data_IF_768007246010
#
_entry.id   IF_768007246010
#
_cell.length_a   1.000
_cell.length_b   1.000
_cell.length_c   1.000
_cell.angle_alpha   90.00
_cell.angle_beta   90.00
_cell.angle_gamma   90.00
#
_symmetry.space_group_name_H-M   'P 1'
#
loop_
_entity.id
_entity.type
_entity.pdbx_description
1 polymer ?
#
# COMPACT_ATOMS: atom_id res chain seq x y z
N UNK A 1 39.93 12.98 -4.77
CA UNK A 1 40.73 12.02 -5.58
C UNK A 1 40.03 11.42 -6.56
N UNK A 2 39.89 11.36 -7.55
CA UNK A 2 39.20 10.15 -8.60
C UNK A 2 40.39 9.17 -8.66
N UNK A 3 39.96 7.63 -8.91
CA UNK A 3 41.36 7.47 -9.25
C UNK A 3 41.82 7.60 -11.00
N UNK A 4 42.87 7.53 -11.33
CA UNK A 4 43.16 7.54 -12.73
C UNK A 4 43.13 6.48 -13.21
N UNK A 5 42.14 5.88 -14.45
CA UNK A 5 41.94 4.88 -14.85
C UNK A 5 42.78 4.62 -16.06
N UNK A 6 43.51 5.60 -16.53
CA UNK A 6 44.69 6.03 -17.47
C UNK A 6 45.78 6.70 -17.07
N UNK A 7 46.48 5.52 -16.17
CA UNK A 7 47.61 6.86 -15.94
C UNK A 7 48.90 6.65 -16.71
N UNK A 8 49.39 7.61 -16.75
CA UNK A 8 50.40 7.73 -18.32
C UNK A 8 49.75 7.49 -19.81
N UNK A 9 48.33 7.54 -19.58
CA UNK A 9 47.64 6.92 -20.78
C UNK A 9 47.52 5.48 -21.25
N UNK A 10 47.61 4.29 -20.23
CA UNK A 10 47.98 2.84 -20.15
C UNK A 10 46.59 2.98 -19.34
N UNK A 11 45.93 1.63 -20.02
CA UNK A 11 45.08 1.05 -19.40
C UNK A 11 45.26 0.53 -17.82
N UNK A 12 44.58 0.15 -17.08
CA UNK A 12 44.50 -0.22 -16.03
C UNK A 12 43.89 -1.94 -15.65
N UNK A 13 43.15 -1.61 -16.33
CA UNK A 13 42.43 -2.88 -16.75
C UNK A 13 42.09 -3.43 -18.47
N UNK A 14 43.13 -4.09 -18.13
CA UNK A 14 44.02 -5.08 -19.79
C UNK A 14 43.00 -6.12 -20.07
N UNK A 15 41.97 -6.48 -19.11
CA UNK A 15 41.05 -7.50 -19.49
C UNK A 15 39.77 -7.20 -20.30
N UNK A 16 39.86 -6.10 -20.31
CA UNK A 16 38.81 -5.07 -21.27
C UNK A 16 39.31 -3.92 -22.41
N UNK A 17 39.04 -4.95 -23.80
CA UNK A 17 39.65 -4.23 -25.29
C UNK A 17 40.96 -4.74 -25.25
N UNK A 18 41.62 -5.72 -24.51
CA UNK A 18 42.86 -6.22 -24.73
C UNK A 18 43.68 -4.95 -24.04
N UNK A 19 42.98 -3.96 -23.12
CA UNK A 19 44.13 -3.23 -22.56
C UNK A 19 44.69 -1.99 -23.16
N UNK A 20 43.64 -1.66 -24.96
CA UNK A 20 43.76 -0.78 -25.40
C UNK A 20 43.11 0.92 -24.89
N UNK A 21 44.04 1.77 -24.42
CA UNK A 21 43.10 3.05 -24.07
C UNK A 21 42.41 3.50 -24.45
N UNK A 22 42.71 3.60 -26.08
CA UNK A 22 41.89 4.33 -27.17
C UNK A 22 40.09 4.05 -27.16
N UNK A 23 40.22 2.78 -27.61
CA UNK A 23 39.03 1.77 -27.23
C UNK A 23 38.34 1.73 -26.20
N UNK A 24 39.26 1.73 -24.86
CA UNK A 24 38.11 2.13 -24.05
C UNK A 24 37.79 3.30 -23.49
N UNK A 25 38.32 4.19 -24.24
CA UNK A 25 37.99 5.73 -23.72
C UNK A 25 36.68 6.07 -25.15
N UNK A 26 36.87 5.76 -25.91
CA UNK A 26 35.70 5.51 -26.88
C UNK A 26 34.81 4.63 -26.04
N UNK A 27 34.57 3.67 -26.29
CA UNK A 27 33.48 2.79 -25.51
C UNK A 27 32.90 3.70 -24.73
N UNK A 28 33.43 4.27 -23.69
CA UNK A 28 32.83 4.80 -22.81
C UNK A 28 31.91 6.77 -23.19
N UNK A 29 32.86 7.20 -24.31
CA UNK A 29 31.99 7.95 -25.35
C UNK A 29 30.48 7.86 -25.52
N UNK A 30 30.99 6.16 -26.64
CA UNK A 30 29.85 5.57 -26.71
C UNK A 30 28.62 5.10 -25.81
N UNK A 31 28.80 4.98 -24.98
CA UNK A 31 27.94 4.97 -23.55
C UNK A 31 27.44 6.09 -23.08
N UNK A 32 27.58 7.21 -23.15
CA UNK A 32 27.81 8.37 -22.28
C UNK A 32 26.66 9.06 -23.50
N UNK A 33 26.86 9.05 -24.99
CA UNK A 33 26.06 9.27 -26.18
C UNK A 33 24.74 8.30 -26.41
N UNK A 34 24.66 7.14 -25.94
CA UNK A 34 23.43 6.51 -25.20
C UNK A 34 22.39 7.62 -24.65
N UNK A 35 23.23 8.19 -24.15
CA UNK A 35 22.11 8.88 -22.64
C UNK A 35 21.18 8.22 -22.25
N UNK A 36 19.89 8.53 -22.36
CA UNK A 36 19.06 8.04 -21.38
C UNK A 36 18.66 6.74 -22.07
N UNK A 37 19.20 6.14 -23.03
CA UNK A 37 18.76 4.68 -23.45
C UNK A 37 20.15 3.66 -23.17
N UNK A 38 21.30 4.74 -22.77
CA UNK A 38 22.25 3.85 -21.93
C UNK A 38 21.42 2.93 -20.85
N UNK A 39 22.16 1.27 -21.22
CA UNK A 39 21.72 0.62 -19.93
C UNK A 39 22.60 0.83 -18.55
N UNK A 40 22.16 0.70 -17.47
CA UNK A 40 23.09 0.87 -16.29
C UNK A 40 23.69 -0.01 -16.12
N UNK A 41 24.80 0.67 -16.16
CA UNK A 41 26.38 -0.41 -15.85
C UNK A 41 25.92 -1.90 -14.96
N UNK A 42 26.44 -2.65 -14.94
CA UNK A 42 26.66 -3.86 -14.60
C UNK A 42 26.50 -3.91 -12.50
N UNK A 43 27.21 -2.71 -12.23
CA UNK A 43 27.81 -2.59 -10.80
C UNK A 43 27.28 -1.80 -10.24
N UNK A 44 26.56 -0.84 -11.00
CA UNK A 44 25.53 0.09 -10.97
C UNK A 44 23.94 -0.50 -10.74
N UNK A 45 23.25 -1.74 -10.70
CA UNK A 45 22.17 -2.48 -10.60
C UNK A 45 22.46 -2.93 -9.29
N UNK A 46 21.64 -2.16 -8.64
CA UNK A 46 21.14 -2.64 -7.32
C UNK A 46 20.31 -3.28 -7.19
N UNK A 47 20.10 -5.32 -7.06
CA UNK A 47 19.35 -6.36 -7.04
C UNK A 47 18.28 -5.85 -5.54
N UNK A 48 17.68 -5.89 -5.84
CA UNK A 48 16.54 -5.44 -4.24
C UNK A 48 17.09 -6.39 -3.03
N UNK A 49 16.75 -6.25 -1.90
CA UNK A 49 16.61 -6.53 -1.08
C UNK A 49 15.53 -6.98 -1.35
N UNK A 50 15.14 -8.54 -0.91
CA UNK A 50 13.50 -9.13 -0.97
C UNK A 50 13.45 -9.53 0.43
N UNK A 51 11.83 -8.61 1.02
CA UNK A 51 11.41 -8.75 2.44
C UNK A 51 10.03 -10.02 2.02
N UNK A 52 10.20 -11.05 2.27
CA UNK A 52 9.13 -11.99 2.02
C UNK A 52 8.54 -12.34 2.82
N UNK A 53 6.98 -12.78 2.89
CA UNK A 53 6.23 -13.54 3.70
C UNK A 53 6.20 -15.34 3.40
N UNK A 54 6.76 -16.04 4.01
CA UNK A 54 6.63 -17.37 3.52
C UNK A 54 5.81 -18.19 4.35
N UNK A 55 5.86 -18.29 5.54
CA UNK A 55 4.88 -19.33 6.88
C UNK A 55 4.45 -18.32 7.55
N UNK A 56 4.35 -16.97 7.73
CA UNK A 56 3.87 -16.28 8.76
C UNK A 56 3.75 -14.91 8.24
N UNK A 57 2.95 -13.92 8.59
CA UNK A 57 3.09 -12.63 8.15
C UNK A 57 4.53 -11.68 8.61
N UNK A 58 4.85 -10.43 7.71
CA UNK A 58 5.55 -9.94 7.89
C UNK A 58 5.41 -8.80 7.58
N UNK A 59 5.79 -8.06 8.63
CA UNK A 59 5.64 -6.75 8.77
C UNK A 59 7.13 -5.16 8.53
N UNK A 60 6.75 -4.34 7.71
CA UNK A 60 7.60 -3.36 7.77
C UNK A 60 6.90 -2.21 7.97
N UNK A 61 7.76 -1.57 8.88
CA UNK A 61 7.32 -0.28 9.17
C UNK A 61 8.11 1.06 9.08
N UNK A 62 7.78 1.67 7.85
CA UNK A 62 8.31 2.54 6.88
C UNK A 62 7.49 4.14 6.15
N UNK A 63 8.19 4.67 5.37
CA UNK A 63 7.39 5.21 4.33
C UNK A 63 6.85 4.45 3.04
N UNK A 64 5.91 4.50 2.69
CA UNK A 64 5.54 3.68 1.39
C UNK A 64 5.14 4.29 0.56
N UNK A 65 5.01 4.01 -0.80
CA UNK A 65 4.56 5.62 -2.18
C UNK A 65 3.10 6.10 -2.02
N UNK A 66 2.98 7.28 -1.55
CA UNK A 66 1.79 8.00 -1.05
C UNK A 66 1.13 7.93 0.50
N UNK A 67 2.01 7.10 1.28
CA UNK A 67 2.07 7.11 2.82
C UNK A 67 3.53 7.55 3.34
N UNK A 68 3.11 8.16 4.39
CA UNK A 68 4.43 8.91 5.16
C UNK A 68 5.44 8.16 6.12
N UNK A 69 5.93 8.34 6.97
CA UNK A 69 7.13 7.56 7.58
C UNK A 69 5.97 6.58 8.94
N UNK A 70 4.86 6.83 9.03
CA UNK A 70 3.75 6.04 9.46
C UNK A 70 3.01 4.90 8.65
N UNK A 71 3.55 4.94 7.44
CA UNK A 71 3.22 3.82 6.98
C UNK A 71 3.47 2.01 7.63
N UNK A 72 2.65 1.05 7.19
CA UNK A 72 2.93 0.09 8.11
C UNK A 72 2.43 -1.07 7.00
N UNK A 73 3.69 -1.62 6.36
CA UNK A 73 3.27 -2.70 5.31
C UNK A 73 3.47 -4.36 5.76
N UNK A 74 2.19 -5.01 5.46
CA UNK A 74 1.91 -6.13 5.77
C UNK A 74 2.09 -6.92 4.60
N UNK A 75 3.24 -8.13 4.80
CA UNK A 75 2.93 -9.09 3.75
C UNK A 75 2.55 -10.20 4.23
N UNK A 76 1.44 -11.14 3.82
CA UNK A 76 1.29 -12.50 3.73
C UNK A 76 1.53 -13.31 3.11
N UNK A 77 1.37 -14.69 4.05
CA UNK A 77 1.97 -15.71 2.79
C UNK A 77 1.69 -16.61 2.02
N UNK A 78 0.46 -15.75 1.52
CA UNK A 78 -0.53 -15.96 0.78
C UNK A 78 0.03 -15.00 -0.73
N UNK A 79 0.97 -14.31 -0.40
CA UNK A 79 1.55 -13.46 -1.65
C UNK A 79 0.04 -12.26 -1.57
N UNK A 80 -0.24 -12.06 -0.58
CA UNK A 80 -1.19 -10.69 -0.33
C UNK A 80 -0.98 -10.09 0.41
N UNK A 81 -0.23 -8.63 -0.06
CA UNK A 81 0.00 -7.64 0.45
C UNK A 81 -0.72 -6.32 0.96
N UNK A 82 -0.33 -5.82 2.35
CA UNK A 82 -1.00 -4.50 2.31
C UNK A 82 0.00 -3.51 2.90
N UNK A 83 -0.22 -1.95 2.73
CA UNK A 83 -0.11 -1.14 3.66
C UNK A 83 -1.20 -0.59 4.36
N UNK A 84 -1.30 -0.30 5.44
CA UNK A 84 -1.85 0.47 6.56
C UNK A 84 -1.44 1.47 6.78
N UNK A 85 -1.91 3.24 6.45
CA UNK A 85 -1.59 4.24 7.01
C UNK A 85 -2.09 4.90 8.43
N UNK A 86 -1.08 4.57 9.73
CA UNK A 86 -1.37 4.79 10.70
C UNK A 86 -1.50 6.11 11.04
N UNK A 87 -1.03 6.93 10.20
CA UNK A 87 -1.47 8.38 10.03
C UNK A 87 -2.69 9.03 10.37
N UNK A 88 -3.59 8.89 8.92
CA UNK A 88 -4.44 8.73 8.21
C UNK A 88 -5.93 8.07 8.67
N UNK A 89 -5.93 6.74 9.03
CA UNK A 89 -6.23 5.01 9.48
C UNK A 89 -7.06 4.43 8.52
N UNK A 90 -6.70 4.41 7.60
CA UNK A 90 -6.61 3.67 6.54
C UNK A 90 -5.86 2.82 5.77
N UNK A 91 -6.49 1.98 5.16
CA UNK A 91 -6.25 0.96 4.12
C UNK A 91 -5.87 1.75 3.06
N UNK A 92 -4.22 1.96 2.99
CA UNK A 92 -3.67 2.57 1.80
C UNK A 92 -3.34 2.13 0.34
N UNK A 93 -2.90 1.08 0.51
CA UNK A 93 -2.40 0.05 -0.76
C UNK A 93 -2.55 -1.16 -0.41
N UNK A 94 -3.10 -2.14 -1.45
CA UNK A 94 -2.80 -3.95 -1.81
C UNK A 94 -2.12 -4.03 -3.13
N UNK A 95 -1.33 -4.96 -2.92
CA UNK A 95 -1.00 -6.19 -3.84
C UNK A 95 -0.55 -7.44 -3.70
N UNK A 96 -0.43 -8.05 -4.96
CA UNK A 96 -0.34 -9.58 -5.06
C UNK A 96 1.19 -9.70 -5.10
N UNK A 97 1.39 -10.77 -4.94
CA UNK A 97 3.18 -11.28 -5.43
C UNK A 97 4.14 -11.16 -4.23
N UNK A 98 5.65 -11.10 -4.25
CA UNK A 98 6.50 -10.32 -3.19
C UNK A 98 6.22 -9.16 -2.55
N UNK A 99 6.48 -9.19 -1.33
CA UNK A 99 6.14 -8.25 -0.15
C UNK A 99 6.76 -7.16 -0.40
N UNK A 100 8.09 -6.88 0.01
CA UNK A 100 8.61 -4.96 -0.33
C UNK A 100 10.16 -5.63 -0.20
N UNK A 101 10.67 -4.28 -1.14
CA UNK A 101 11.76 -4.26 -1.09
C UNK A 101 12.27 -2.80 -0.21
N UNK A 102 12.82 -3.37 0.92
CA UNK A 102 13.60 -2.23 2.06
C UNK A 102 14.98 -1.67 1.54
N UNK A 103 15.24 -1.71 0.08
CA UNK A 103 16.27 -1.47 0.21
C UNK A 103 17.26 0.07 -0.15
N UNK A 104 15.74 0.64 -0.60
CA UNK A 104 16.04 2.34 -0.13
C UNK A 104 15.98 2.72 1.20
N UNK A 105 15.48 2.50 2.12
CA UNK A 105 16.16 2.45 3.35
C UNK A 105 16.98 1.87 4.02
N UNK A 106 17.02 0.90 4.13
CA UNK A 106 18.52 -0.06 4.58
C UNK A 106 19.68 0.47 3.81
N UNK A 107 19.68 0.88 2.61
CA UNK A 107 21.21 1.50 2.28
C UNK A 107 21.10 3.00 2.10
N UNK A 108 20.18 3.59 2.68
CA UNK A 108 20.11 5.36 3.09
C UNK A 108 19.67 6.12 3.84
N UNK A 109 20.52 5.28 5.27
CA UNK A 109 20.63 6.20 6.40
C UNK A 109 18.94 6.95 6.28
N UNK A 110 17.89 5.50 6.53
CA UNK A 110 17.14 5.93 7.07
C UNK A 110 15.77 6.59 6.37
N UNK A 111 16.42 7.56 5.21
CA UNK A 111 15.63 8.40 4.54
C UNK A 111 14.76 7.67 3.31
N UNK A 112 14.41 6.90 2.80
CA UNK A 112 14.21 5.81 1.77
C UNK A 112 12.87 5.70 1.83
N UNK A 113 12.21 5.39 0.93
CA UNK A 113 10.55 4.43 0.94
C UNK A 113 10.50 3.16 0.35
N UNK A 114 9.71 2.48 1.02
CA UNK A 114 10.01 0.80 0.74
C UNK A 114 9.09 0.98 -0.71
N UNK A 115 9.80 -0.15 -1.32
CA UNK A 115 8.90 0.19 -2.89
C UNK A 115 7.77 -1.63 -2.85
N UNK A 116 7.04 -1.48 -2.77
CA UNK A 116 6.36 -2.92 -3.14
C UNK A 116 7.00 -3.84 -4.57
N UNK A 117 7.58 -5.13 -3.87
CA UNK A 117 7.70 -5.69 -5.21
C UNK A 117 7.13 -6.67 -6.25
N UNK A 118 5.73 -6.39 -5.67
CA UNK A 118 4.79 -7.50 -6.48
C UNK A 118 4.08 -6.56 -7.36
N UNK A 119 2.78 -7.48 -8.25
CA UNK A 119 2.39 -6.85 -9.17
C UNK A 119 1.20 -6.49 -8.63
N UNK A 120 0.10 -5.95 -9.94
CA UNK A 120 -1.38 -5.47 -9.54
C UNK A 120 -1.61 -4.72 -8.62
N UNK A 121 -1.15 -3.93 -7.82
CA UNK A 121 -0.63 -2.64 -7.04
C UNK A 121 -1.92 -2.17 -7.27
N UNK A 122 -3.19 -2.20 -6.06
CA UNK A 122 -4.11 -1.27 -6.18
C UNK A 122 -3.44 -0.31 -4.96
N UNK A 123 -4.05 1.41 -5.25
CA UNK A 123 -4.04 2.42 -4.10
C UNK A 123 -5.79 2.94 -4.03
N UNK A 124 -5.52 3.17 -2.40
CA UNK A 124 -6.74 3.60 -2.09
C UNK A 124 -6.67 5.25 -1.92
N UNK A 125 -7.66 5.74 -1.72
CA UNK A 125 -7.26 7.64 -1.77
C UNK A 125 -7.26 7.57 -0.24
N UNK A 126 -6.53 9.36 0.14
CA UNK A 126 -6.56 9.87 1.25
C UNK A 126 -7.22 10.15 1.92
N UNK A 127 -7.57 10.11 3.38
CA UNK A 127 -8.73 10.51 4.46
C UNK A 127 -8.85 9.09 5.03
N UNK A 128 -9.21 8.89 6.13
CA UNK A 128 -9.56 8.51 7.14
C UNK A 128 -10.65 7.34 6.50
N UNK A 129 -10.75 6.07 6.68
CA UNK A 129 -11.92 5.43 6.24
C UNK A 129 -13.19 5.51 7.21
N UNK A 130 -13.03 5.31 8.20
CA UNK A 130 -14.23 5.87 9.24
C UNK A 130 -14.29 7.40 9.51
N UNK A 131 -15.34 7.86 9.28
CA UNK A 131 -16.01 9.49 9.78
C UNK A 131 -17.01 9.60 9.68
N UNK A 132 -17.18 10.95 10.15
CA UNK A 132 -18.62 11.29 10.17
C UNK A 132 -19.01 11.92 8.75
N UNK A 133 -20.58 11.58 8.47
CA UNK A 133 -21.29 11.23 7.30
C UNK A 133 -21.47 12.91 6.51
N UNK A 134 -21.63 14.10 7.44
CA UNK A 134 -21.99 14.63 7.06
C UNK A 134 -20.87 15.84 7.20
N UNK A 135 -19.89 16.29 8.03
CA UNK A 135 -18.90 17.34 7.87
C UNK A 135 -17.85 15.92 8.36
N UNK A 136 -17.17 14.91 7.30
CA UNK A 136 -15.98 14.93 6.75
C UNK A 136 -14.62 15.34 6.96
N UNK A 137 -13.67 15.31 7.53
CA UNK A 137 -12.54 15.72 7.74
C UNK A 137 -12.04 16.29 6.07
N UNK A 138 -11.38 17.26 6.05
CA UNK A 138 -10.99 17.48 4.52
C UNK A 138 -9.36 17.33 4.57
N UNK A 139 -9.33 16.44 3.55
CA UNK A 139 -8.03 15.20 3.96
C UNK A 139 -6.95 16.50 3.49
N UNK A 140 -5.75 16.55 4.74
CA UNK A 140 -4.25 17.08 3.88
C UNK A 140 -3.55 15.61 5.02
N UNK A 141 -1.98 16.39 4.94
CA UNK A 141 -1.31 15.15 4.92
C UNK A 141 -0.93 15.29 6.61
N UNK A 142 -1.66 15.31 7.73
CA UNK A 142 -1.61 15.23 8.98
C UNK A 142 -2.27 14.45 9.18
N UNK A 143 -2.60 14.04 10.51
CA UNK A 143 -4.16 13.52 11.13
C UNK A 143 -5.44 13.75 11.25
N UNK A 144 -6.02 13.52 10.94
CA UNK A 144 -7.57 14.15 11.64
C UNK A 144 -7.64 14.18 13.20
N UNK A 145 -8.14 15.24 13.24
CA UNK A 145 -7.75 15.38 14.88
C UNK A 145 -8.80 14.39 15.99
N UNK A 146 -9.84 14.00 15.27
CA UNK A 146 -10.84 13.05 16.18
C UNK A 146 -10.56 11.77 15.83
N UNK A 147 -9.24 11.42 15.51
CA UNK A 147 -8.57 10.10 15.04
C UNK A 147 -7.08 10.01 15.72
N UNK A 148 -7.56 9.00 16.72
CA UNK A 148 -5.90 8.30 16.86
C UNK A 148 -5.96 6.75 16.86
N UNK A 149 -4.56 6.54 16.27
CA UNK A 149 -3.76 5.77 16.37
C UNK A 149 -3.24 4.78 17.72
N UNK A 150 -3.91 3.40 18.06
CA UNK A 150 -3.58 3.07 19.90
C UNK A 150 -2.86 1.65 19.34
N UNK A 151 -2.16 1.66 18.34
CA UNK A 151 -1.28 0.40 18.12
C UNK A 151 -1.98 -0.85 17.20
N UNK A 152 -1.11 -1.97 17.54
CA UNK A 152 -1.56 -3.00 17.05
C UNK A 152 -1.44 -4.05 18.27
N UNK A 153 -2.24 -5.35 18.62
CA UNK A 153 -1.40 -6.65 18.89
C UNK A 153 -1.08 -7.33 17.52
N UNK A 154 -0.33 -8.52 17.46
CA UNK A 154 -0.10 -10.34 16.63
C UNK A 154 -0.48 -10.95 16.65
N UNK A 155 -1.12 -11.44 15.86
CA UNK A 155 -1.93 -13.17 16.17
C UNK A 155 -0.38 -14.77 16.29
N UNK A 156 -1.04 -15.40 16.62
CA UNK A 156 0.39 -16.92 16.20
C UNK A 156 0.81 -17.13 14.97
N UNK A 157 0.25 -15.94 13.51
CA UNK A 157 0.66 -16.36 12.96
C UNK A 157 1.32 -14.44 12.17
N UNK A 158 1.76 -14.15 13.26
CA UNK A 158 2.70 -12.33 13.29
C UNK A 158 1.05 -11.55 12.57
N UNK A 159 0.17 -11.42 12.60
CA UNK A 159 -0.78 -11.06 11.87
C UNK A 159 -1.23 -9.64 12.16
N UNK A 160 -0.73 -8.31 12.05
CA UNK A 160 -1.49 -7.30 12.96
C UNK A 160 -2.82 -7.08 12.79
N UNK A 161 -3.33 -6.87 13.94
CA UNK A 161 -4.86 -6.59 14.72
C UNK A 161 -4.90 -4.97 14.65
N UNK A 162 -4.80 -3.84 14.03
CA UNK A 162 -4.21 -2.68 14.27
C UNK A 162 -5.70 -2.17 15.09
N UNK A 163 -5.35 -1.06 15.95
CA UNK A 163 -6.47 -0.45 17.09
C UNK A 163 -6.21 1.05 16.71
N UNK A 164 -7.67 1.68 16.48
CA UNK A 164 -7.77 3.07 16.79
C UNK A 164 -9.19 3.39 17.53
N UNK A 165 -8.99 4.99 17.47
CA UNK A 165 -10.06 5.62 17.69
C UNK A 165 -10.32 5.97 16.92
N UNK A 166 -11.96 6.53 16.78
CA UNK A 166 -12.51 7.75 16.26
C UNK A 166 -13.88 8.55 17.27
N UNK A 167 -13.71 9.73 17.38
CA UNK A 167 -14.34 10.05 18.21
C UNK A 167 -15.29 9.40 19.42
N UNK A 168 -14.05 8.84 20.28
CA UNK A 168 -14.56 7.60 21.02
C UNK A 168 -15.08 6.02 20.45
N UNK A 169 -14.96 5.99 19.57
CA UNK A 169 -15.37 4.58 18.91
C UNK A 169 -13.93 3.80 18.90
N UNK A 170 -14.17 2.95 20.04
CA UNK A 170 -13.00 1.65 19.18
C UNK A 170 -13.17 1.17 17.73
N UNK A 171 -11.85 1.01 17.65
CA UNK A 171 -11.89 0.22 16.62
C UNK A 171 -10.64 -0.44 16.02
N UNK A 172 -11.02 -2.00 15.85
CA UNK A 172 -10.04 -2.91 16.01
C UNK A 172 -10.59 -3.29 13.81
N UNK A 173 -9.43 -3.15 12.93
CA UNK A 173 -8.99 -3.15 12.09
C UNK A 173 -8.04 -4.45 11.87
N UNK A 174 -8.33 -5.88 11.30
CA UNK A 174 -8.39 -7.47 11.27
C UNK A 174 -7.88 -7.44 9.94
N UNK A 175 -6.51 -7.42 9.06
CA UNK A 175 -6.86 -8.41 7.76
C UNK A 175 -6.06 -9.79 7.74
N UNK A 176 -6.97 -10.51 7.10
CA UNK A 176 -5.79 -11.69 6.58
C UNK A 176 -6.34 -12.12 5.18
N UNK A 177 -5.14 -12.83 4.94
CA UNK A 177 -5.30 -13.34 3.46
C UNK A 177 -6.13 -14.67 3.97
N UNK A 178 -7.19 -14.82 2.12
CA UNK A 178 -7.57 -16.35 2.29
C UNK A 178 -7.77 -16.49 0.85
N UNK A 179 -7.83 -18.39 0.47
CA UNK A 179 -7.72 -18.35 -0.54
C UNK A 179 -9.24 -18.51 -1.47
N UNK A 180 -9.73 -18.38 -2.42
CA UNK A 180 -11.21 -19.30 -2.89
C UNK A 180 -10.48 -20.32 -3.53
N UNK A 181 -11.68 -21.70 -2.75
CA UNK A 181 -11.60 -22.67 -2.82
C UNK A 181 -11.67 -23.04 -4.52
N UNK A 182 -12.70 -22.18 -5.12
CA UNK A 182 -13.16 -22.20 -6.51
C UNK A 182 -12.09 -22.00 -7.62
N UNK A 183 -11.66 -20.84 -7.50
CA UNK A 183 -10.39 -20.31 -7.86
C UNK A 183 -8.97 -20.46 -8.06
N UNK A 184 -8.87 -21.20 -6.82
CA UNK A 184 -7.36 -20.84 -6.21
C UNK A 184 -6.89 -19.31 -6.12
N UNK A 185 -7.34 -18.48 -6.34
CA UNK A 185 -7.08 -16.88 -6.29
C UNK A 185 -6.79 -16.50 -4.40
N UNK A 186 -5.94 -16.36 -4.39
CA UNK A 186 -5.45 -15.51 -3.02
C UNK A 186 -6.12 -14.23 -2.64
N UNK A 187 -6.89 -13.65 -2.31
CA UNK A 187 -7.56 -12.92 -1.67
C UNK A 187 -7.62 -11.76 0.00
N UNK A 188 -7.82 -10.66 -0.20
CA UNK A 188 -7.23 -10.33 1.49
C UNK A 188 -9.41 -10.01 1.92
N UNK A 189 -8.67 -10.47 3.29
CA UNK A 189 -10.30 -10.45 4.02
C UNK A 189 -9.84 -9.30 4.79
N UNK A 190 -10.72 -8.61 5.27
CA UNK A 190 -10.78 -6.77 6.00
C UNK A 190 -12.17 -7.56 7.01
N UNK A 191 -11.46 -7.19 8.27
CA UNK A 191 -12.54 -7.21 9.58
C UNK A 191 -12.72 -6.13 10.02
N UNK A 192 -13.20 -5.02 10.42
CA UNK A 192 -13.53 -4.12 11.62
C UNK A 192 -14.64 -4.75 12.24
N UNK A 193 -14.12 -3.91 13.65
CA UNK A 193 -14.44 -4.27 14.76
C UNK A 193 -15.16 -2.84 15.52
N UNK A 194 -15.98 -2.71 15.67
CA UNK A 194 -16.71 -1.19 15.82
C UNK A 194 -16.92 -1.25 17.73
N UNK A 195 -16.63 -0.70 18.88
CA UNK A 195 -17.11 -0.84 19.97
C UNK A 195 -17.41 0.62 20.11
N UNK A 196 -18.66 0.50 20.82
CA UNK A 196 -19.16 2.19 20.88
C UNK A 196 -19.97 1.88 22.47
N UNK A 197 -19.77 2.56 23.27
CA UNK A 197 -20.58 2.98 24.36
C UNK A 197 -22.04 3.00 24.58
N UNK A 198 -22.56 3.79 23.30
CA UNK A 198 -23.74 4.45 23.15
C UNK A 198 -24.18 4.39 21.81
N UNK A 199 -24.90 4.54 21.42
CA UNK A 199 -25.64 4.56 20.19
C UNK A 199 -25.00 5.76 19.13
N UNK A 200 -24.55 5.56 18.04
CA UNK A 200 -24.12 6.56 17.10
C UNK A 200 -24.57 6.34 15.32
N UNK A 201 -25.22 7.09 15.05
CA UNK A 201 -25.59 7.30 14.07
C UNK A 201 -24.76 8.48 13.20
N UNK A 202 -25.07 8.56 11.71
CA UNK A 202 -24.16 9.70 10.52
C UNK A 202 -22.82 9.14 10.84
N UNK A 203 -22.60 7.97 10.85
CA UNK A 203 -21.08 7.75 10.62
C UNK A 203 -21.14 6.96 9.08
N UNK A 204 -19.74 7.10 8.36
CA UNK A 204 -19.70 6.40 6.62
C UNK A 204 -18.24 5.73 7.24
N UNK A 205 -18.04 4.59 6.77
CA UNK A 205 -16.82 3.71 6.44
C UNK A 205 -16.73 3.46 5.00
N UNK A 206 -15.64 4.35 4.15
CA UNK A 206 -15.17 4.66 2.88
C UNK A 206 -14.60 2.82 2.45
N UNK A 207 -15.23 2.00 1.61
CA UNK A 207 -14.77 1.29 1.47
C UNK A 207 -13.56 1.33 0.53
N UNK A 208 -13.54 2.13 -0.75
CA UNK A 208 -12.83 2.50 -1.29
C UNK A 208 -13.16 3.69 -2.61
N UNK A 209 -12.74 4.29 -3.61
CA UNK A 209 -12.91 5.34 -4.45
C UNK A 209 -12.16 4.87 -5.68
N UNK A 210 -12.75 5.50 -6.28
CA UNK A 210 -12.39 5.11 -8.04
C UNK A 210 -12.81 5.96 -9.11
N UNK A 211 -12.41 6.05 -10.09
CA UNK A 211 -13.22 6.82 -11.51
C UNK A 211 -14.29 6.28 -11.67
N UNK A 212 -14.67 4.99 -11.56
CA UNK A 212 -15.38 4.35 -11.80
C UNK A 212 -15.80 3.17 -10.61
N UNK A 213 -16.70 3.17 -10.22
CA UNK A 213 -17.04 2.46 -9.09
C UNK A 213 -18.79 1.36 -9.76
N UNK A 214 -18.99 0.65 -9.98
CA UNK A 214 -20.32 -0.19 -10.58
C UNK A 214 -20.78 -1.25 -8.97
N UNK A 215 -22.27 -1.40 -9.29
CA UNK A 215 -22.46 -3.04 -8.39
C UNK A 215 -22.59 -3.95 -9.59
N UNK A 216 -21.84 -5.09 -9.54
CA UNK A 216 -21.94 -6.35 -10.05
C UNK A 216 -23.07 -7.23 -9.79
N UNK A 217 -23.10 -7.19 -8.46
CA UNK A 217 -24.23 -8.49 -8.06
C UNK A 217 -24.11 -7.94 -6.38
N UNK A 218 -25.05 -9.15 -5.43
CA UNK A 218 -25.54 -8.65 -4.37
C UNK A 218 -24.03 -8.33 -3.50
N UNK A 219 -24.21 -7.11 -2.42
CA UNK A 219 -22.83 -6.99 -1.78
C UNK A 219 -21.27 -6.89 -2.86
N UNK A 220 -21.36 -7.26 -4.31
CA UNK A 220 -20.23 -7.10 -4.59
C UNK A 220 -20.09 -5.75 -5.70
N UNK A 221 -19.18 -4.79 -5.48
CA UNK A 221 -18.69 -3.65 -6.32
C UNK A 221 -17.68 -3.55 -6.84
N UNK A 222 -17.36 -3.33 -8.19
CA UNK A 222 -16.21 -3.32 -9.03
C UNK A 222 -15.83 -1.55 -8.76
N UNK A 223 -14.38 -1.45 -8.48
CA UNK A 223 -13.87 -0.26 -8.44
C UNK A 223 -12.82 -0.36 -9.90
N UNK A 224 -12.91 0.64 -10.93
CA UNK A 224 -11.99 0.66 -11.54
C UNK A 224 -11.92 -0.42 -12.74
N UNK A 225 -12.96 -1.45 -12.97
CA UNK A 225 -12.92 -2.66 -13.42
C UNK A 225 -11.89 -4.00 -13.22
N UNK A 226 -11.33 -3.18 -12.11
CA UNK A 226 -9.71 -4.24 -11.68
C UNK A 226 -10.08 -4.62 -10.42
N UNK A 227 -10.76 -3.80 -9.33
CA UNK A 227 -10.91 -4.53 -7.72
C UNK A 227 -12.24 -4.58 -7.36
N UNK A 228 -12.56 -5.89 -7.07
CA UNK A 228 -14.21 -6.15 -6.71
C UNK A 228 -14.10 -6.18 -5.21
N UNK A 229 -14.73 -5.80 -4.90
CA UNK A 229 -15.03 -5.55 -3.60
C UNK A 229 -16.27 -6.21 -2.86
N UNK A 230 -15.93 -7.31 -2.33
CA UNK A 230 -17.61 -8.01 -1.77
C UNK A 230 -17.77 -7.46 0.11
N UNK A 231 -19.04 -7.00 -0.13
CA UNK A 231 -19.95 -6.49 1.73
C UNK A 231 -20.27 -7.48 2.31
N UNK A 232 -19.89 -7.73 3.10
CA UNK A 232 -20.82 -9.92 3.63
C UNK A 232 -22.52 -9.07 3.77
N UNK A 233 -22.65 -7.59 4.25
CA UNK A 233 -23.75 -7.02 4.72
C UNK A 233 -23.61 -5.93 3.96
N UNK A 234 -24.15 -5.49 2.72
CA UNK A 234 -24.29 -4.24 1.51
C UNK A 234 -25.31 -3.84 2.01
N UNK A 235 -26.63 -4.06 2.62
CA UNK A 235 -27.55 -3.34 2.69
C UNK A 235 -27.80 -1.99 2.93
N UNK A 236 -26.78 -1.46 3.77
CA UNK A 236 -26.64 -0.05 3.46
C UNK A 236 -25.35 0.48 2.53
N UNK A 237 -24.65 -0.15 1.81
CA UNK A 237 -23.95 0.63 1.25
C UNK A 237 -24.09 1.11 -0.15
N UNK A 238 -23.73 2.26 -0.72
CA UNK A 238 -23.54 3.18 -1.70
C UNK A 238 -22.58 3.81 -2.39
N UNK A 239 -22.98 3.98 -3.29
CA UNK A 239 -22.18 4.77 -4.52
C UNK A 239 -22.03 5.93 -4.64
N UNK A 240 -21.54 7.17 -3.91
CA UNK A 240 -21.58 8.10 -3.77
C UNK A 240 -20.34 8.83 -5.02
N UNK A 241 -20.72 9.93 -5.56
CA UNK A 241 -20.13 10.74 -6.55
C UNK A 241 -19.59 12.20 -5.67
N UNK A 242 -18.46 12.43 -6.01
CA UNK A 242 -17.96 13.97 -5.28
C UNK A 242 -17.39 14.50 -6.54
N UNK A 243 -17.21 16.11 -6.69
CA UNK A 243 -16.79 16.61 -7.93
C UNK A 243 -16.00 17.67 -7.46
N UNK A 244 -14.29 17.91 -7.47
CA UNK A 244 -13.59 18.97 -7.11
C UNK A 244 -12.52 19.38 -7.92
N UNK A 245 -12.63 20.19 -7.87
CA UNK A 245 -11.77 20.87 -9.47
C UNK A 245 -11.84 20.34 -10.87
N UNK A 246 -13.04 19.88 -10.87
CA UNK A 246 -13.81 19.40 -12.51
C UNK A 246 -13.40 17.99 -12.43
N UNK A 247 -12.76 17.07 -11.27
CA UNK A 247 -12.51 16.11 -11.44
C UNK A 247 -13.45 15.28 -10.51
N UNK A 248 -14.03 14.17 -11.35
CA UNK A 248 -14.94 13.42 -10.38
C UNK A 248 -14.08 12.26 -10.18
N UNK A 249 -14.70 11.87 -8.86
CA UNK A 249 -14.19 11.07 -8.26
C UNK A 249 -15.72 10.20 -7.46
N UNK A 250 -15.83 8.63 -7.89
CA UNK A 250 -17.38 8.16 -6.76
C UNK A 250 -16.26 7.68 -5.89
N UNK A 251 -16.98 7.45 -4.46
CA UNK A 251 -16.54 6.54 -3.11
C UNK A 251 -18.07 5.30 -3.21
N UNK A 252 -17.08 4.32 -2.67
CA UNK A 252 -17.91 3.16 -1.97
C UNK A 252 -17.94 3.42 -0.46
N UNK A 253 -19.58 4.31 -0.34
CA UNK A 253 -19.74 4.23 1.09
C UNK A 253 -20.52 3.35 2.06
N UNK A 254 -20.14 3.04 2.93
CA UNK A 254 -21.08 2.22 3.61
C UNK A 254 -21.33 2.93 4.98
N UNK A 255 -22.56 3.42 5.34
CA UNK A 255 -23.14 4.34 6.58
C UNK A 255 -23.18 2.94 7.55
N UNK A 256 -22.80 3.83 8.90
CA UNK A 256 -22.93 2.87 9.92
C UNK A 256 -24.09 3.59 11.38
N UNK A 257 -24.52 2.86 11.81
CA UNK A 257 -25.47 3.11 12.86
C UNK A 257 -24.98 2.09 13.59
N UNK A 258 -24.13 2.55 14.45
CA UNK A 258 -23.43 1.76 15.81
C UNK A 258 -24.49 1.59 16.99
N UNK A 259 -24.59 0.49 17.61
CA UNK A 259 -25.75 0.40 18.96
C UNK A 259 -24.42 0.15 20.09
N UNK A 260 -24.97 0.37 21.20
CA UNK A 260 -24.59 0.36 22.33
C UNK A 260 -23.40 -1.17 22.37
N UNK A 261 -22.10 -1.23 22.18
CA UNK A 261 -21.73 -2.90 22.08
C UNK A 261 -20.85 -3.04 20.86
N UNK A 262 -20.68 -4.25 19.94
CA UNK A 262 -19.67 -4.58 19.47
C UNK A 262 -20.77 -4.46 17.95
N UNK A 263 -20.03 -3.97 16.54
CA UNK A 263 -20.56 -3.93 15.61
C UNK A 263 -19.55 -4.46 14.42
N UNK A 264 -19.74 -5.07 13.43
CA UNK A 264 -18.96 -5.92 12.72
C UNK A 264 -19.03 -5.73 11.30
N UNK A 265 -18.06 -4.80 10.50
CA UNK A 265 -18.23 -5.25 9.17
C UNK A 265 -16.90 -6.09 8.08
N UNK A 266 -17.17 -6.78 7.70
CA UNK A 266 -16.68 -7.48 6.93
C UNK A 266 -16.34 -7.33 5.25
N UNK A 267 -14.90 -7.06 4.75
CA UNK A 267 -14.89 -6.55 3.44
C UNK A 267 -14.20 -8.03 2.69
N UNK A 268 -14.47 -8.01 1.48
CA UNK A 268 -13.04 -8.88 0.64
C UNK A 268 -13.13 -8.69 -0.12
N UNK A 269 -11.35 -8.39 -0.86
CA UNK A 269 -10.91 -7.39 -1.41
C UNK A 269 -10.29 -8.36 -2.63
N UNK A 270 -10.72 -8.47 -3.67
CA UNK A 270 -10.30 -9.68 -5.03
C UNK A 270 -9.57 -8.65 -6.20
N UNK A 271 -9.27 -8.85 -6.69
CA UNK A 271 -8.22 -7.96 -7.74
C UNK A 271 -6.86 -8.79 -8.49
#
# INVERSE_FOLDING_TARGET
IMPSFWPAGRAMRKDILDGNSDLQIEALWQYLLDGRQARTPRGLIVEPIELLATDEAVMLRRSYPGVGKRGIGVGYPQQVNLVFDAEQLRLAMIWKGKFADPGGVWRSQGHGTVRPLGDQLMRFSPGPDLDDATNPWVVDDGRPPSHQFMGYSLDDKMRPRFRYRFAGIDVEDYAVDQIDGSEKQAFLRRQLTFKSDGDRAGLTFRAASGNSIVRADDGVFVVDERLHIHVQDASTAKIVTSEVNGAVTQHLNIPLHLKSGLTTLTLDYRW
#
